data_IF_126963747944
#
_entry.id   IF_126963747944
#
_cell.length_a   1.000
_cell.length_b   1.000
_cell.length_c   1.000
_cell.angle_alpha   90.00
_cell.angle_beta   90.00
_cell.angle_gamma   90.00
#
_symmetry.space_group_name_H-M   'P 1'
#
loop_
_entity.id
_entity.type
_entity.pdbx_description
1 polymer ?
#
# COMPACT_ATOMS: atom_id res chain seq x y z
N UNK A 1 -7.07 7.22 32.38
CA UNK A 1 -6.57 7.52 31.15
C UNK A 1 -7.27 7.24 29.70
N UNK A 2 -8.07 7.94 29.32
CA UNK A 2 -8.81 6.84 28.05
C UNK A 2 -8.13 6.85 26.96
N UNK A 3 -7.71 5.65 26.89
CA UNK A 3 -7.36 5.09 25.31
C UNK A 3 -7.93 6.02 24.16
N UNK A 4 -7.27 7.24 23.76
CA UNK A 4 -7.86 7.91 22.24
C UNK A 4 -7.55 6.73 21.47
N UNK A 5 -8.57 6.49 20.81
CA UNK A 5 -8.84 5.68 19.68
C UNK A 5 -8.02 5.97 18.14
N UNK A 6 -7.44 5.87 17.52
CA UNK A 6 -7.14 6.70 16.17
C UNK A 6 -8.48 6.87 15.31
N UNK A 7 -8.88 7.89 14.91
CA UNK A 7 -10.33 8.21 14.36
C UNK A 7 -10.14 7.67 13.11
N UNK A 8 -8.88 7.77 12.50
CA UNK A 8 -9.42 7.75 10.81
C UNK A 8 -8.30 6.35 10.33
N UNK A 9 -8.60 5.42 11.33
CA UNK A 9 -8.79 4.00 10.94
C UNK A 9 -10.09 3.22 11.26
N UNK A 10 -11.11 4.03 11.30
CA UNK A 10 -12.78 3.28 12.35
C UNK A 10 -13.43 3.49 11.53
N UNK A 11 -14.71 3.12 11.63
CA UNK A 11 -15.71 3.25 10.37
C UNK A 11 -15.90 2.55 9.26
N UNK A 12 -17.17 2.73 8.42
CA UNK A 12 -17.19 2.35 7.01
C UNK A 12 -16.19 3.01 6.02
N UNK A 13 -15.07 3.63 5.85
CA UNK A 13 -14.35 4.28 5.13
C UNK A 13 -14.34 4.10 3.70
N UNK A 14 -14.90 2.94 3.13
CA UNK A 14 -15.05 2.52 1.54
C UNK A 14 -16.52 3.56 1.46
N UNK A 15 -17.48 3.11 2.28
CA UNK A 15 -18.65 3.94 2.06
C UNK A 15 -18.57 5.80 2.68
N UNK A 16 -17.74 5.80 3.37
CA UNK A 16 -17.51 7.04 3.34
C UNK A 16 -15.95 7.51 4.03
N UNK A 17 -15.62 7.85 3.22
CA UNK A 17 -13.79 8.34 3.52
C UNK A 17 -13.61 9.53 4.45
N UNK A 18 -12.55 9.49 5.05
CA UNK A 18 -12.31 10.36 6.18
C UNK A 18 -11.81 11.60 5.28
N UNK A 19 -12.46 13.03 5.78
CA UNK A 19 -11.92 14.24 5.39
C UNK A 19 -11.00 14.94 6.23
N UNK A 20 -9.52 15.33 5.49
CA UNK A 20 -8.36 15.89 6.39
C UNK A 20 -8.12 16.99 5.85
N UNK A 21 -9.05 18.11 5.76
CA UNK A 21 -8.66 19.43 5.29
C UNK A 21 -9.24 20.02 6.48
N UNK A 22 -9.29 19.42 7.74
CA UNK A 22 -9.62 20.48 9.01
C UNK A 22 -9.35 19.51 10.18
N UNK A 23 -8.00 18.32 10.07
CA UNK A 23 -7.89 18.12 11.30
C UNK A 23 -7.18 18.78 12.03
N UNK A 24 -7.71 19.07 13.02
CA UNK A 24 -7.51 19.53 14.67
C UNK A 24 -6.04 19.12 14.87
N UNK A 25 -4.98 19.52 15.26
CA UNK A 25 -3.51 19.23 15.97
C UNK A 25 -3.66 18.98 17.38
N UNK A 26 -3.61 17.37 17.43
CA UNK A 26 -3.75 16.34 18.34
C UNK A 26 -2.66 15.82 19.15
N UNK A 27 -1.42 16.38 18.75
CA UNK A 27 -0.16 15.79 19.82
C UNK A 27 0.66 15.06 19.40
N UNK A 28 1.06 14.44 20.69
CA UNK A 28 1.79 13.34 20.71
C UNK A 28 0.71 11.89 21.01
N UNK A 29 -0.25 12.27 21.85
CA UNK A 29 -1.05 11.40 22.36
C UNK A 29 -2.02 10.68 20.74
N UNK A 30 -2.34 11.64 19.62
CA UNK A 30 -2.40 11.14 18.46
C UNK A 30 -1.43 10.26 17.50
N UNK A 31 -0.37 10.59 17.71
CA UNK A 31 0.58 9.99 16.90
C UNK A 31 1.13 8.50 18.07
N UNK A 32 0.90 8.21 19.33
CA UNK A 32 0.39 7.53 20.14
C UNK A 32 -0.47 6.59 20.02
N UNK A 33 -1.58 7.11 19.65
CA UNK A 33 -2.92 6.42 18.89
C UNK A 33 -2.56 5.85 18.02
N UNK A 34 -2.14 6.45 16.71
CA UNK A 34 -1.75 5.85 15.57
C UNK A 34 -0.67 4.57 15.51
N UNK A 35 0.38 4.93 16.31
CA UNK A 35 0.98 4.16 15.89
C UNK A 35 0.67 2.64 16.94
N UNK A 36 -0.32 2.86 17.54
CA UNK A 36 -0.67 1.30 18.29
C UNK A 36 -1.93 0.81 17.62
N UNK A 37 -2.66 1.58 16.78
CA UNK A 37 -3.59 1.26 15.37
C UNK A 37 -3.15 0.30 14.52
N UNK A 38 -1.59 0.91 13.84
CA UNK A 38 -0.75 0.76 13.01
C UNK A 38 -0.40 -0.96 13.59
N UNK A 39 0.33 -0.74 14.61
CA UNK A 39 0.79 -2.01 15.08
C UNK A 39 -0.29 -3.18 15.80
N UNK A 40 -1.09 -2.98 15.98
CA UNK A 40 -2.41 -4.11 16.31
C UNK A 40 -2.45 -4.44 14.99
N UNK A 41 -3.03 -3.81 13.53
CA UNK A 41 -3.17 -4.26 12.07
C UNK A 41 -2.22 -5.18 11.75
N UNK A 42 -1.18 -4.97 12.10
CA UNK A 42 0.24 -5.86 11.31
C UNK A 42 0.38 -6.68 12.21
N UNK A 43 -0.28 -6.51 14.07
CA UNK A 43 0.21 -8.03 14.25
C UNK A 43 -1.24 -8.68 14.05
N UNK A 44 -2.09 -8.26 13.69
CA UNK A 44 -3.66 -9.67 13.32
C UNK A 44 -3.04 -10.08 12.37
N UNK A 45 -2.42 -8.95 11.31
CA UNK A 45 -1.86 -9.55 9.89
C UNK A 45 -1.33 -10.83 10.22
N UNK A 46 -0.39 -10.39 11.07
CA UNK A 46 1.18 -11.64 11.15
C UNK A 46 0.33 -12.94 11.51
N UNK A 47 -0.30 -12.79 12.99
CA UNK A 47 -1.26 -13.98 13.41
C UNK A 47 -1.51 -14.71 12.32
N UNK A 48 -2.60 -14.36 11.43
CA UNK A 48 -3.10 -14.79 10.32
C UNK A 48 -2.77 -15.63 9.30
N UNK A 49 -1.73 -14.86 8.93
CA UNK A 49 -0.34 -15.18 8.09
C UNK A 49 0.40 -16.22 8.77
N UNK A 50 0.39 -16.99 10.00
CA UNK A 50 1.43 -17.96 10.80
C UNK A 50 0.43 -19.21 10.12
N UNK A 51 1.43 -20.11 9.80
CA UNK A 51 1.34 -21.11 9.16
C UNK A 51 0.60 -21.26 7.82
N UNK A 52 1.05 -20.29 7.18
CA UNK A 52 0.53 -20.46 5.65
C UNK A 52 1.60 -20.45 4.54
N UNK A 53 1.22 -21.25 3.43
CA UNK A 53 2.69 -20.90 2.23
C UNK A 53 2.36 -19.49 1.73
N UNK A 54 3.86 -18.63 2.04
CA UNK A 54 3.87 -18.02 1.44
C UNK A 54 3.93 -17.67 -0.08
N UNK A 55 3.02 -16.56 -0.52
CA UNK A 55 2.89 -16.86 -2.12
C UNK A 55 4.25 -15.94 -2.69
N UNK A 56 4.88 -16.21 -3.72
CA UNK A 56 6.11 -15.69 -4.31
C UNK A 56 6.01 -14.41 -4.81
N UNK A 57 5.41 -13.56 -5.20
CA UNK A 57 5.36 -12.48 -5.63
C UNK A 57 5.58 -11.35 -4.27
N UNK A 58 4.74 -11.45 -2.99
CA UNK A 58 4.97 -10.87 -2.00
C UNK A 58 6.81 -11.44 -1.29
N UNK A 59 6.95 -12.71 -1.11
CA UNK A 59 7.94 -12.54 -0.76
C UNK A 59 9.65 -11.94 -1.94
N UNK A 60 9.15 -11.95 -3.10
CA UNK A 60 10.34 -11.48 -4.24
C UNK A 60 9.91 -9.88 -4.05
N UNK A 61 9.02 -9.43 -3.51
CA UNK A 61 8.69 -7.75 -3.50
C UNK A 61 9.67 -7.72 -2.60
N UNK A 62 9.40 -8.13 -1.26
CA UNK A 62 10.66 -7.79 0.22
C UNK A 62 12.26 -7.47 -0.27
N UNK A 63 12.60 -8.02 -0.97
CA UNK A 63 14.03 -7.84 -1.62
C UNK A 63 14.38 -6.73 -2.50
N UNK A 64 13.01 -6.00 -2.85
CA UNK A 64 12.96 -4.23 -3.79
C UNK A 64 12.79 -3.28 -2.71
N UNK A 65 12.57 -3.76 -0.86
CA UNK A 65 12.02 -2.28 0.04
C UNK A 65 13.81 -2.24 0.28
N UNK A 66 14.05 -0.82 0.04
CA UNK A 66 15.19 -0.17 0.20
C UNK A 66 15.37 0.83 1.62
N UNK A 67 14.28 0.45 2.70
CA UNK A 67 14.34 0.65 3.68
C UNK A 67 14.68 -0.37 4.60
N UNK A 68 15.74 -0.26 5.49
CA UNK A 68 16.73 -1.32 5.47
C UNK A 68 16.23 -1.92 6.89
N UNK A 69 15.27 -1.28 8.14
CA UNK A 69 14.24 -1.72 9.04
C UNK A 69 13.56 -2.58 8.58
N UNK A 70 12.84 -1.74 7.68
CA UNK A 70 11.48 -2.39 6.96
C UNK A 70 11.97 -4.02 6.36
N UNK A 71 13.27 -3.85 5.79
CA UNK A 71 13.29 -4.82 5.03
C UNK A 71 13.60 -6.29 6.03
N UNK A 72 14.72 -5.98 6.84
CA UNK A 72 15.16 -6.55 8.20
C UNK A 72 13.76 -7.16 8.91
N UNK A 73 12.53 -6.52 9.19
CA UNK A 73 11.16 -7.19 9.70
C UNK A 73 10.62 -7.37 8.63
N UNK A 74 10.27 -7.09 7.69
CA UNK A 74 9.87 -8.25 6.37
C UNK A 74 10.82 -9.07 6.04
N UNK A 75 11.65 -9.40 6.40
CA UNK A 75 12.38 -10.86 6.38
C UNK A 75 12.13 -11.63 7.28
N UNK A 76 12.19 -11.24 8.56
CA UNK A 76 11.09 -12.27 9.33
C UNK A 76 9.85 -12.45 9.59
N UNK A 77 9.13 -12.09 8.70
CA UNK A 77 7.58 -12.36 8.02
C UNK A 77 8.15 -13.20 6.65
N UNK A 78 8.89 -12.56 5.44
CA UNK A 78 8.83 -13.46 4.39
C UNK A 78 10.56 -14.44 4.31
N UNK A 79 10.59 -14.97 5.35
CA UNK A 79 12.12 -16.10 5.13
C UNK A 79 12.21 -16.35 3.85
N UNK A 80 11.49 -16.91 3.20
CA UNK A 80 12.25 -17.41 1.76
C UNK A 80 12.57 -15.89 0.62
N UNK A 81 12.28 -15.09 1.31
CA UNK A 81 12.67 -13.76 0.38
C UNK A 81 13.91 -13.83 -0.37
N UNK A 82 14.12 -13.91 -1.76
CA UNK A 82 15.55 -13.83 -2.10
C UNK A 82 15.66 -15.28 -3.64
N UNK A 83 15.07 -16.21 -3.01
CA UNK A 83 14.94 -17.27 -4.19
C UNK A 83 13.80 -17.71 -4.69
N UNK A 84 13.44 -16.85 -5.56
CA UNK A 84 12.21 -16.40 -6.77
C UNK A 84 13.09 -16.80 -8.12
N UNK A 85 12.50 -18.10 -8.62
CA UNK A 85 13.14 -18.25 -9.90
C UNK A 85 12.40 -17.06 -10.93
N UNK A 86 13.45 -16.67 -11.30
CA UNK A 86 13.33 -15.36 -12.60
C UNK A 86 11.91 -15.76 -13.85
N UNK A 87 10.47 -15.66 -13.30
CA UNK A 87 9.84 -15.54 -14.34
C UNK A 87 9.76 -13.85 -15.12
N UNK A 88 9.67 -14.20 -16.60
CA UNK A 88 9.50 -12.92 -17.00
C UNK A 88 8.46 -12.14 -16.52
N UNK A 89 8.19 -11.02 -16.86
CA UNK A 89 7.44 -9.80 -16.68
C UNK A 89 6.87 -8.75 -17.72
N UNK A 90 7.84 -9.52 -18.91
CA UNK A 90 7.18 -8.96 -20.31
C UNK A 90 5.82 -8.63 -20.72
N UNK A 91 5.19 -9.63 -20.51
CA UNK A 91 3.43 -8.85 -20.89
C UNK A 91 3.12 -8.36 -20.08
N UNK A 92 3.01 -8.04 -18.80
CA UNK A 92 2.87 -6.86 -17.83
C UNK A 92 3.38 -5.53 -18.20
N UNK A 93 4.74 -5.48 -18.66
CA UNK A 93 5.37 -3.99 -19.22
C UNK A 93 4.23 -3.84 -19.91
N UNK A 94 4.28 -4.94 -21.28
CA UNK A 94 2.89 -4.11 -22.15
C UNK A 94 2.00 -4.36 -21.77
N UNK A 95 1.07 -4.79 -20.92
CA UNK A 95 -0.21 -4.65 -20.54
C UNK A 95 0.12 -3.29 -19.81
N UNK A 96 0.83 -2.88 -18.99
CA UNK A 96 1.09 -1.24 -18.19
C UNK A 96 0.71 0.02 -19.87
N UNK A 97 1.38 -0.54 -20.53
CA UNK A 97 1.82 0.61 -21.80
C UNK A 97 0.82 0.48 -22.81
N UNK A 98 -0.22 -0.24 -22.58
CA UNK A 98 -1.40 -0.55 -23.72
C UNK A 98 -1.99 0.45 -23.04
N UNK A 99 -2.46 0.22 -21.43
CA UNK A 99 -3.49 0.43 -20.99
C UNK A 99 -3.98 1.92 -21.09
N UNK A 100 -2.57 3.13 -20.90
CA UNK A 100 -2.91 4.82 -21.22
C UNK A 100 -3.45 4.74 -22.63
N UNK A 101 -3.10 3.97 -23.62
CA UNK A 101 -3.60 4.43 -24.88
C UNK A 101 -4.76 4.49 -25.36
N UNK A 102 -5.57 2.99 -24.97
CA UNK A 102 -6.91 2.94 -25.37
C UNK A 102 -7.68 1.95 -24.58
N UNK A 103 -9.07 1.89 -24.42
CA UNK A 103 -9.75 1.13 -23.42
C UNK A 103 -10.52 1.63 -21.96
N UNK A 104 -11.28 0.28 -21.57
CA UNK A 104 -11.42 0.50 -20.47
C UNK A 104 -10.56 -0.63 -20.05
N UNK A 105 -10.31 -0.98 -18.74
CA UNK A 105 -9.27 -1.77 -18.07
C UNK A 105 -9.57 -1.92 -16.22
N UNK A 106 -9.83 -3.16 -16.15
CA UNK A 106 -9.90 -3.64 -14.38
C UNK A 106 -8.30 -3.22 -13.41
N UNK A 107 -8.50 -2.56 -12.24
CA UNK A 107 -7.95 -1.86 -11.50
C UNK A 107 -7.26 -2.58 -10.75
N UNK A 108 -7.49 -4.23 -10.85
CA UNK A 108 -6.77 -5.49 -10.28
C UNK A 108 -6.04 -5.99 -11.11
N UNK A 109 -6.09 -5.95 -12.50
CA UNK A 109 -5.28 -6.69 -13.47
C UNK A 109 -4.00 -5.70 -13.34
N UNK A 110 -4.17 -4.35 -13.86
CA UNK A 110 -3.34 -3.16 -13.55
C UNK A 110 -2.68 -3.05 -12.29
N UNK A 111 -2.99 -2.72 -10.99
CA UNK A 111 -2.17 -3.14 -9.71
C UNK A 111 -1.95 -4.52 -9.84
N UNK A 112 -1.91 -5.55 -10.37
CA UNK A 112 -1.26 -6.94 -9.95
C UNK A 112 -0.06 -6.91 -10.61
N UNK A 113 -0.11 -6.47 -12.15
CA UNK A 113 0.81 -6.18 -13.11
C UNK A 113 2.21 -5.23 -12.63
N UNK A 114 1.54 -3.78 -12.02
CA UNK A 114 2.28 -2.75 -10.97
C UNK A 114 3.41 -3.84 -10.15
N UNK A 115 2.81 -4.21 -9.34
CA UNK A 115 3.49 -5.31 -8.07
C UNK A 115 4.22 -6.24 -9.09
N UNK A 116 3.74 -7.08 -9.80
CA UNK A 116 5.10 -7.95 -10.29
C UNK A 116 6.03 -7.32 -11.14
N UNK A 117 5.57 -6.24 -12.22
CA UNK A 117 7.06 -5.55 -12.26
C UNK A 117 8.13 -4.76 -11.29
N UNK A 118 7.43 -4.32 -10.19
CA UNK A 118 8.08 -3.97 -8.88
C UNK A 118 9.10 -4.69 -8.29
N UNK A 119 8.50 -5.94 -8.06
CA UNK A 119 8.89 -7.09 -7.27
C UNK A 119 9.79 -7.91 -7.84
N UNK A 120 9.98 -7.78 -9.40
CA UNK A 120 11.32 -7.96 -10.59
C UNK A 120 12.30 -6.57 -10.51
N UNK A 121 11.68 -5.67 -9.90
CA UNK A 121 12.78 -4.31 -9.97
C UNK A 121 12.73 -4.17 -11.30
N UNK A 122 12.03 -3.96 -12.31
CA UNK A 122 11.91 -4.11 -13.70
C UNK A 122 10.86 -2.57 -13.94
N UNK A 123 10.53 -1.74 -12.98
CA UNK A 123 9.71 -0.65 -13.19
C UNK A 123 10.27 0.33 -14.23
N UNK A 124 11.85 0.25 -14.44
CA UNK A 124 12.55 1.53 -15.55
C UNK A 124 12.18 0.90 -16.81
N UNK A 125 11.94 -0.15 -16.98
CA UNK A 125 11.56 -0.70 -18.49
C UNK A 125 10.25 -0.45 -19.15
N UNK A 126 9.26 -0.71 -18.08
CA UNK A 126 7.79 0.30 -18.45
C UNK A 126 7.57 1.71 -18.59
N UNK A 127 7.18 2.02 -19.88
CA UNK A 127 7.71 3.37 -20.06
C UNK A 127 6.31 4.08 -19.62
N UNK A 128 5.53 3.17 -19.15
CA UNK A 128 4.34 4.08 -18.77
C UNK A 128 4.12 4.08 -17.08
N UNK A 129 5.20 3.37 -16.50
CA UNK A 129 5.08 3.76 -15.43
C UNK A 129 5.17 4.71 -14.24
N UNK A 130 5.53 5.69 -14.69
CA UNK A 130 5.69 6.99 -13.73
C UNK A 130 3.88 7.67 -13.91
N UNK A 131 3.24 7.61 -14.85
CA UNK A 131 2.23 7.90 -15.23
C UNK A 131 0.84 7.05 -14.19
N UNK A 132 1.30 5.88 -14.91
CA UNK A 132 0.50 4.96 -13.49
C UNK A 132 0.23 5.28 -11.95
N UNK A 133 2.08 5.54 -11.66
CA UNK A 133 2.08 5.89 -10.19
C UNK A 133 1.23 6.98 -9.62
N UNK A 134 1.83 8.17 -10.95
CA UNK A 134 0.81 9.37 -10.66
C UNK A 134 -0.65 9.48 -10.56
N UNK A 135 -1.39 8.72 -11.41
CA UNK A 135 -2.16 8.00 -11.83
C UNK A 135 -3.21 7.90 -10.47
N UNK A 136 -2.63 6.98 -10.17
CA UNK A 136 -2.97 6.03 -8.97
C UNK A 136 -2.75 7.08 -7.64
N UNK A 137 -1.84 7.34 -7.52
CA UNK A 137 -1.49 8.46 -6.55
C UNK A 137 -2.90 9.98 -6.62
N UNK A 138 -3.34 9.95 -7.81
CA UNK A 138 -4.24 11.14 -7.28
C UNK A 138 -5.63 10.96 -7.29
N UNK A 139 -5.82 9.71 -7.87
CA UNK A 139 -6.96 8.89 -7.67
C UNK A 139 -7.34 8.91 -5.88
N UNK A 140 -6.41 8.16 -4.90
CA UNK A 140 -6.61 8.42 -3.34
C UNK A 140 -6.67 9.95 -2.88
N UNK A 141 -5.45 10.48 -3.48
CA UNK A 141 -5.46 12.21 -3.27
C UNK A 141 -6.56 12.69 -3.45
N UNK A 142 -7.40 12.79 -4.34
CA UNK A 142 -8.40 13.38 -4.53
C UNK A 142 -10.02 12.69 -4.24
N UNK A 143 -10.04 11.36 -5.01
CA UNK A 143 -11.37 10.74 -4.71
C UNK A 143 -11.48 9.83 -3.49
N UNK A 144 -9.82 10.02 -3.22
CA UNK A 144 -10.01 9.13 -1.80
C UNK A 144 -10.76 7.23 -1.82
N UNK A 145 -10.50 6.68 -3.11
CA UNK A 145 -11.41 5.92 -3.59
C UNK A 145 -10.50 4.90 -4.95
N UNK A 146 -10.82 3.85 -5.11
CA UNK A 146 -9.58 3.32 -6.53
C UNK A 146 -10.97 2.54 -6.90
N UNK A 147 -11.78 2.38 -7.62
CA UNK A 147 -12.65 1.53 -8.59
C UNK A 147 -12.31 0.23 -9.33
N UNK A 148 -13.52 -0.64 -9.66
CA UNK A 148 -13.14 -1.83 -9.83
C UNK A 148 -12.23 -1.81 -11.22
N UNK A 149 -12.71 -0.17 -12.25
CA UNK A 149 -11.74 -0.35 -13.76
C UNK A 149 -11.88 0.99 -13.42
N UNK A 150 -10.68 1.83 -14.55
CA UNK A 150 -11.14 3.13 -15.48
C UNK A 150 -10.90 3.12 -16.66
N UNK A 151 -11.56 4.52 -17.38
CA UNK A 151 -11.28 4.54 -18.72
C UNK A 151 -9.30 4.83 -18.96
N UNK A 152 -9.34 4.98 -20.06
CA UNK A 152 -7.80 5.47 -20.21
C UNK A 152 -7.03 6.68 -19.54
N UNK A 153 -6.03 6.25 -18.89
CA UNK A 153 -5.00 7.13 -18.38
C UNK A 153 -5.93 7.33 -16.82
N UNK A 154 -6.23 6.66 -16.46
CA UNK A 154 -7.22 6.19 -15.01
C UNK A 154 -8.33 7.13 -14.44
N UNK A 155 -8.79 7.80 -15.44
CA UNK A 155 -9.39 9.11 -15.25
C UNK A 155 -10.42 9.48 -14.74
N UNK A 156 -11.56 8.24 -15.38
CA UNK A 156 -12.37 8.06 -14.70
C UNK A 156 -12.65 6.87 -14.16
N UNK A 157 -13.70 6.77 -13.30
CA UNK A 157 -13.50 5.32 -12.32
C UNK A 157 -15.20 4.96 -13.01
N UNK A 158 -15.04 3.23 -13.37
CA UNK A 158 -15.85 2.48 -13.23
C UNK A 158 -16.38 1.36 -12.54
N UNK A 159 -17.55 1.37 -12.51
CA UNK A 159 -17.99 -0.16 -10.89
C UNK A 159 -18.06 0.42 -9.54
N UNK A 160 -17.89 -0.18 -8.98
CA UNK A 160 -18.17 0.25 -7.41
C UNK A 160 -16.64 0.52 -6.41
N UNK A 161 -16.05 0.64 -5.91
CA UNK A 161 -15.40 1.31 -5.07
C UNK A 161 -14.87 0.43 -4.16
N UNK A 162 -15.56 -0.65 -3.57
CA UNK A 162 -15.47 -1.24 -2.42
C UNK A 162 -14.74 -2.93 -2.61
N UNK A 163 -13.89 -2.78 -3.38
CA UNK A 163 -13.18 -3.99 -3.79
C UNK A 163 -11.76 -3.53 -2.81
N UNK A 164 -11.67 -4.09 -1.82
CA UNK A 164 -10.74 -3.84 -0.33
C UNK A 164 -9.29 -4.58 -0.73
N UNK A 165 -9.24 -5.56 -1.85
CA UNK A 165 -8.13 -6.26 -2.67
C UNK A 165 -6.99 -5.03 -3.53
N UNK A 166 -7.91 -4.01 -3.67
CA UNK A 166 -7.51 -2.93 -4.73
C UNK A 166 -6.41 -1.92 -3.73
N UNK A 167 -7.29 -2.05 -2.76
CA UNK A 167 -6.82 -1.11 -1.69
C UNK A 167 -5.24 -1.90 -0.90
N UNK A 168 -5.50 -2.90 -0.54
CA UNK A 168 -4.24 -3.50 -0.25
C UNK A 168 -3.00 -3.50 -1.37
N UNK A 169 -3.28 -4.03 -2.77
CA UNK A 169 -2.25 -3.93 -3.71
C UNK A 169 -1.57 -2.65 -4.24
N UNK A 170 -2.66 -1.56 -3.62
CA UNK A 170 -1.96 -0.05 -3.80
C UNK A 170 -1.23 0.06 -2.95
N UNK A 171 -1.36 0.12 -1.39
CA UNK A 171 -0.54 0.29 -0.71
C UNK A 171 0.52 -0.64 -0.59
N UNK A 172 0.55 -1.55 -1.26
CA UNK A 172 2.10 -2.62 -1.24
C UNK A 172 3.10 -2.18 -2.48
N UNK A 173 1.77 -1.76 -3.66
CA UNK A 173 2.67 -0.56 -5.02
C UNK A 173 3.12 0.39 -4.65
N UNK A 174 2.52 1.20 -3.72
CA UNK A 174 3.17 2.65 -3.28
C UNK A 174 4.44 2.38 -2.33
N UNK A 175 4.20 1.41 -1.11
CA UNK A 175 5.50 0.82 -0.71
C UNK A 175 6.57 0.73 -1.38
N UNK A 176 6.58 -0.45 -2.48
CA UNK A 176 7.77 -0.99 -3.11
C UNK A 176 7.94 0.31 -4.12
N UNK A 177 7.24 1.40 -4.65
CA UNK A 177 7.60 2.90 -5.37
C UNK A 177 8.72 3.37 -4.15
N UNK A 178 8.02 3.39 -2.69
CA UNK A 178 8.96 4.49 -1.60
C UNK A 178 10.39 4.05 -2.16
N UNK A 179 11.42 5.58 -2.05
CA UNK A 179 12.50 5.41 -1.52
C UNK A 179 13.29 6.18 -0.79
N UNK A 180 14.46 6.52 -0.50
CA UNK A 180 15.12 7.32 0.75
C UNK A 180 14.69 8.56 1.02
N UNK A 181 14.21 8.92 -0.14
CA UNK A 181 13.89 10.39 0.51
C UNK A 181 12.33 10.19 0.46
N UNK A 182 11.81 10.89 1.28
CA UNK A 182 10.74 11.25 2.01
C UNK A 182 9.49 11.76 0.64
N UNK A 183 9.12 10.87 0.28
CA UNK A 183 7.95 11.70 -0.83
C UNK A 183 6.58 11.89 -0.05
N UNK A 184 6.21 12.85 0.18
CA UNK A 184 5.37 13.26 0.94
C UNK A 184 3.81 12.92 0.11
N UNK A 185 3.52 13.17 -0.79
CA UNK A 185 2.62 12.29 -1.57
C UNK A 185 2.11 11.01 -1.58
N UNK A 186 3.64 10.07 -1.72
CA UNK A 186 3.68 8.89 -1.51
C UNK A 186 3.37 8.55 0.12
N UNK A 187 3.78 8.98 1.00
CA UNK A 187 3.02 9.13 1.72
C UNK A 187 2.02 9.13 2.54
N UNK A 188 1.39 10.47 2.09
CA UNK A 188 0.56 10.70 2.56
C UNK A 188 -1.09 9.66 1.76
N UNK A 189 -0.75 9.14 0.60
CA UNK A 189 -1.40 8.32 -0.01
C UNK A 189 -1.72 6.84 0.93
N UNK A 190 -0.13 6.47 1.05
CA UNK A 190 -0.56 5.41 2.20
C UNK A 190 -0.42 5.43 3.24
N UNK A 191 -0.63 6.41 3.95
CA UNK A 191 -1.86 6.94 4.93
C UNK A 191 -2.88 6.61 4.74
N UNK A 192 -3.66 7.50 4.11
CA UNK A 192 -5.08 7.31 3.52
C UNK A 192 -5.65 6.01 3.08
N UNK A 193 -4.90 5.06 2.53
CA UNK A 193 -4.60 3.36 1.76
C UNK A 193 -5.05 2.44 3.30
N UNK A 194 -3.82 2.98 3.86
CA UNK A 194 -3.95 2.13 5.24
C UNK A 194 -4.92 2.50 6.29
N UNK A 195 -5.18 3.62 6.46
CA UNK A 195 -6.35 4.25 7.28
C UNK A 195 -7.94 2.90 6.78
N UNK A 196 -7.91 2.98 5.24
CA UNK A 196 -9.31 2.44 4.82
C UNK A 196 -9.02 0.80 5.04
N UNK A 197 -7.86 0.17 4.74
CA UNK A 197 -7.53 -1.18 4.59
C UNK A 197 -7.52 -1.43 6.60
N UNK A 198 -6.83 -0.91 7.29
CA UNK A 198 -6.76 -0.90 8.78
C UNK A 198 -8.53 -0.81 9.64
N UNK A 199 -8.79 -0.27 9.03
CA UNK A 199 -10.42 0.17 9.42
C UNK A 199 -11.39 -1.08 9.41
N UNK A 200 -11.13 -1.87 8.37
CA UNK A 200 -12.00 -3.16 7.72
C UNK A 200 -11.77 -3.98 8.50
N UNK A 201 -9.73 -3.98 8.46
CA UNK A 201 -9.68 -4.95 9.74
C UNK A 201 -8.84 -6.32 9.12
N UNK A 202 -7.70 -6.92 9.64
CA UNK A 202 -7.08 -8.01 9.19
C UNK A 202 -7.79 -9.30 8.85
N UNK A 203 -8.99 -9.11 9.60
CA UNK A 203 -9.78 -10.40 9.94
C UNK A 203 -10.70 -10.87 8.49
N UNK A 204 -11.16 -9.60 7.31
CA UNK A 204 -11.99 -9.49 5.82
C UNK A 204 -10.87 -9.53 5.08
N UNK A 205 -9.53 -9.43 5.28
CA UNK A 205 -8.78 -10.13 4.08
C UNK A 205 -9.03 -11.02 3.54
N UNK A 206 -8.77 -10.84 1.51
CA UNK A 206 -8.32 -12.33 1.60
C UNK A 206 -6.98 -12.93 1.85
N UNK A 207 -6.67 -14.08 1.98
CA UNK A 207 -5.23 -14.32 2.09
C UNK A 207 -4.07 -13.42 1.42
N UNK A 208 -3.99 -13.81 0.12
CA UNK A 208 -3.22 -13.00 -0.69
C UNK A 208 -3.10 -11.76 -0.83
N UNK A 209 -4.19 -11.11 0.11
CA UNK A 209 -4.44 -9.50 0.16
C UNK A 209 -3.60 -9.38 1.27
N UNK A 210 -3.51 -10.15 2.20
CA UNK A 210 -3.33 -9.61 3.51
C UNK A 210 -1.84 -9.51 3.54
N UNK A 211 -0.86 -10.26 2.80
CA UNK A 211 0.64 -10.60 2.45
C UNK A 211 0.97 -8.94 2.12
N UNK A 212 0.15 -8.33 1.21
CA UNK A 212 0.03 -7.06 0.40
C UNK A 212 -0.05 -5.78 1.84
N UNK A 213 -1.11 -6.10 2.35
CA UNK A 213 -1.35 -5.47 2.98
C UNK A 213 -0.27 -5.00 4.75
N UNK A 214 0.51 -5.81 4.51
CA UNK A 214 1.77 -6.28 5.53
C UNK A 214 2.74 -5.44 5.10
N UNK A 215 3.11 -5.57 4.02
CA UNK A 215 4.62 -4.70 2.89
C UNK A 215 3.78 -3.35 3.36
N UNK A 216 2.77 -2.91 2.61
CA UNK A 216 2.00 -1.52 3.34
C UNK A 216 1.93 -0.96 4.03
N UNK A 217 1.75 -1.52 4.92
CA UNK A 217 1.66 -1.18 6.83
C UNK A 217 3.35 -1.01 7.30
N UNK A 218 3.95 -1.87 7.41
CA UNK A 218 4.86 -1.60 7.69
C UNK A 218 5.99 -0.63 7.08
N UNK A 219 5.76 -0.67 5.78
CA UNK A 219 6.70 0.25 5.32
C UNK A 219 5.97 1.90 5.70
N UNK A 220 4.84 2.04 5.43
CA UNK A 220 3.74 3.17 6.44
C UNK A 220 4.49 3.80 7.31
N UNK A 221 4.06 2.50 8.69
CA UNK A 221 4.68 2.74 9.91
C UNK A 221 6.14 2.92 10.19
N UNK A 222 6.92 2.80 9.11
CA UNK A 222 8.56 3.06 9.29
C UNK A 222 8.97 4.22 8.54
N UNK A 223 7.98 4.88 7.68
CA UNK A 223 8.33 6.25 7.15
C UNK A 223 7.90 7.27 8.09
N UNK A 224 6.62 6.84 8.84
CA UNK A 224 6.22 8.03 9.79
C UNK A 224 7.01 7.49 11.19
N UNK A 225 7.70 6.56 11.55
CA UNK A 225 8.84 6.69 12.22
C UNK A 225 10.12 7.44 11.72
N UNK A 226 10.71 7.39 10.86
CA UNK A 226 11.50 8.13 9.91
C UNK A 226 11.58 9.64 9.91
N UNK A 227 10.47 9.95 9.40
CA UNK A 227 9.96 11.66 9.50
C UNK A 227 9.93 12.19 10.83
N UNK A 228 9.48 11.50 12.22
CA UNK A 228 9.20 11.65 13.14
C UNK A 228 10.96 12.20 13.89
N UNK A 229 11.81 11.26 13.54
CA UNK A 229 12.75 11.51 13.46
C UNK A 229 13.79 12.30 13.50
N UNK A 230 13.64 12.02 12.09
CA UNK A 230 14.14 13.82 11.25
C UNK A 230 13.48 15.16 11.84
N UNK A 231 12.40 14.97 12.35
CA UNK A 231 11.77 16.41 13.23
C UNK A 231 11.78 16.41 14.46
N UNK A 232 13.19 15.57 15.09
CA UNK A 232 13.40 15.66 16.61
C UNK A 232 11.98 15.38 17.38
N UNK A 233 11.13 14.99 16.83
CA UNK A 233 9.65 14.04 17.78
C UNK A 233 9.59 12.45 17.83
N UNK A 234 10.80 12.13 17.92
CA UNK A 234 11.08 10.43 18.33
C UNK A 234 10.85 10.52 20.17
N UNK A 235 9.96 10.30 20.17
CA UNK A 235 10.57 9.99 22.31
C UNK A 235 11.21 8.88 22.37
#
# INVERSE_FOLDING_TARGET
MSSSNYPYSSGALLDSPNSYMYTPFAGSEFLGAYFRSRNDFIEQIHRRLDNRKREVLPTLAVSQIRIEETHVELKSFFPSAGECPTTSCDSEILLLDSCLESGEFHTETILKATLKIAAHGRHKQAASWPQIVDALLRNIEVKRLIFEGYQKNLRRGIGDAKQLGNYCKLSAALALHFDREVDLRIMNALLKTNDIVSAIGANNLAAEDAEWALIGALVERTCAEMLLSAEGLKQ
#
